data_IF_969407941329
#
_entry.id   IF_969407941329
#
_cell.length_a   1.000
_cell.length_b   1.000
_cell.length_c   1.000
_cell.angle_alpha   90.00
_cell.angle_beta   90.00
_cell.angle_gamma   90.00
#
_symmetry.space_group_name_H-M   'P 1'
#
loop_
_entity.id
_entity.type
_entity.pdbx_description
1 polymer ?
#
# COMPACT_ATOMS: atom_id res chain seq x y z
N UNK A 1 -8.70 -39.41 -17.58
CA UNK A 1 -9.48 -38.81 -16.55
C UNK A 1 -8.38 -37.57 -16.17
N UNK A 2 -8.16 -36.42 -16.58
CA UNK A 2 -7.23 -35.67 -16.18
C UNK A 2 -7.20 -35.35 -14.73
N UNK A 3 -5.72 -35.34 -14.27
CA UNK A 3 -5.18 -35.27 -12.89
C UNK A 3 -5.28 -33.80 -13.20
N UNK A 4 -6.58 -33.37 -12.06
CA UNK A 4 -6.52 -32.29 -11.74
C UNK A 4 -5.17 -31.65 -11.21
N UNK A 5 -4.42 -30.54 -11.81
CA UNK A 5 -2.81 -29.94 -11.70
C UNK A 5 -3.48 -28.86 -10.13
N UNK A 6 -3.32 -29.91 -9.34
CA UNK A 6 -2.88 -28.70 -7.70
C UNK A 6 -2.05 -27.72 -8.08
N UNK A 7 -2.43 -26.33 -8.13
CA UNK A 7 -1.39 -24.96 -8.61
C UNK A 7 -0.84 -25.38 -7.00
N UNK A 8 0.37 -24.75 -6.69
CA UNK A 8 0.99 -24.46 -4.98
C UNK A 8 0.00 -23.41 -4.70
N UNK A 9 0.23 -23.32 -3.49
CA UNK A 9 -0.19 -22.21 -3.21
C UNK A 9 1.27 -21.30 -2.55
N UNK A 10 1.93 -20.29 -3.68
CA UNK A 10 3.00 -20.12 -3.18
C UNK A 10 2.27 -18.85 -2.11
N UNK A 11 3.37 -19.76 -0.77
CA UNK A 11 2.71 -18.32 0.48
C UNK A 11 3.96 -17.49 0.32
N UNK A 12 3.46 -16.32 -0.35
CA UNK A 12 4.45 -15.10 -0.18
C UNK A 12 4.47 -15.10 1.30
N UNK A 13 5.54 -14.75 2.33
CA UNK A 13 5.86 -13.98 3.46
C UNK A 13 5.20 -12.54 2.88
N UNK A 14 4.87 -12.26 3.89
CA UNK A 14 4.34 -10.68 3.47
C UNK A 14 5.73 -9.46 4.38
N UNK A 15 5.08 -8.42 3.59
CA UNK A 15 6.40 -7.96 3.83
C UNK A 15 6.74 -7.45 5.38
N UNK A 16 7.86 -7.63 6.18
CA UNK A 16 8.07 -7.06 7.58
C UNK A 16 7.25 -6.10 7.79
N UNK A 17 7.21 -5.13 7.41
CA UNK A 17 6.40 -3.53 7.41
C UNK A 17 4.72 -3.71 7.58
N UNK A 18 4.25 -3.10 8.60
CA UNK A 18 2.49 -2.61 8.59
C UNK A 18 2.12 -2.14 7.32
N UNK A 19 3.25 -1.15 6.66
CA UNK A 19 2.61 -0.05 5.89
C UNK A 19 2.68 -0.74 4.50
N UNK A 20 3.42 -2.08 3.98
CA UNK A 20 2.65 -2.72 2.60
C UNK A 20 2.08 -3.56 2.89
N UNK A 21 1.20 -3.61 3.51
CA UNK A 21 0.22 -4.90 3.80
C UNK A 21 -1.14 -5.05 2.39
N UNK A 22 -0.88 -6.34 2.31
CA UNK A 22 -2.22 -6.04 1.01
C UNK A 22 -3.34 -5.26 1.06
N UNK A 23 -3.97 -6.07 2.01
CA UNK A 23 -5.19 -5.12 2.28
C UNK A 23 -5.21 -3.32 3.10
N UNK A 24 -3.63 -3.21 3.19
CA UNK A 24 -3.74 -1.67 3.35
C UNK A 24 -3.59 -0.94 2.07
N UNK A 25 -2.95 -1.39 0.41
CA UNK A 25 -2.61 -0.76 -0.52
C UNK A 25 -3.78 -1.30 -0.83
N UNK A 26 -4.87 -1.96 -0.93
CA UNK A 26 -5.66 -1.99 -1.74
C UNK A 26 -7.02 -1.36 -0.64
N UNK A 27 -7.15 -1.15 0.14
CA UNK A 27 -7.57 0.19 1.08
C UNK A 27 -7.14 1.55 0.30
N UNK A 28 -6.20 1.80 0.21
CA UNK A 28 -5.91 3.12 -0.53
C UNK A 28 -6.27 3.09 -1.94
N UNK A 29 -6.13 2.29 -2.64
CA UNK A 29 -6.11 2.15 -4.44
C UNK A 29 -7.63 1.96 -4.22
N UNK A 30 -8.39 2.12 -3.26
CA UNK A 30 -10.39 1.86 -3.04
C UNK A 30 -10.21 3.30 -3.18
N UNK A 31 -9.66 3.90 -2.12
CA UNK A 31 -9.93 5.46 -1.45
C UNK A 31 -10.15 6.52 -2.65
N UNK A 32 -8.19 5.99 -3.35
CA UNK A 32 -8.31 7.04 -5.10
C UNK A 32 -9.24 6.51 -6.25
N UNK A 33 -9.64 5.60 -6.56
CA UNK A 33 -10.78 4.93 -6.98
C UNK A 33 -11.94 5.71 -7.01
N UNK A 34 -12.41 5.91 -5.82
CA UNK A 34 -13.20 6.53 -5.63
C UNK A 34 -13.67 8.25 -5.83
N UNK A 35 -12.14 8.82 -5.12
CA UNK A 35 -11.81 10.09 -5.83
C UNK A 35 -11.71 10.68 -7.16
N UNK A 36 -11.30 9.92 -8.23
CA UNK A 36 -11.12 9.53 -9.56
C UNK A 36 -12.82 9.59 -10.31
N UNK A 37 -13.47 8.71 -9.01
CA UNK A 37 -14.90 9.28 -9.68
C UNK A 37 -15.61 9.92 -9.05
N UNK A 38 -15.17 10.71 -8.50
CA UNK A 38 -15.87 11.70 -8.17
C UNK A 38 -16.29 11.92 -6.99
N UNK A 39 -16.40 10.65 -6.16
CA UNK A 39 -17.02 10.86 -4.88
C UNK A 39 -16.71 11.54 -3.76
N UNK A 40 -17.37 12.35 -2.92
CA UNK A 40 -17.22 13.08 -1.70
C UNK A 40 -16.54 12.20 -0.64
N UNK A 41 -15.47 12.57 -0.22
CA UNK A 41 -14.98 12.09 1.08
C UNK A 41 -15.57 11.62 2.26
N UNK A 42 -16.97 12.02 2.56
CA UNK A 42 -17.86 11.71 3.53
C UNK A 42 -18.35 10.24 2.49
N UNK A 43 -18.43 9.99 1.47
CA UNK A 43 -19.67 8.61 1.07
C UNK A 43 -18.23 8.03 1.09
N UNK A 44 -17.13 8.22 0.23
CA UNK A 44 -16.63 7.25 0.56
C UNK A 44 -15.64 6.55 1.65
N UNK A 45 -15.32 7.32 2.87
CA UNK A 45 -15.52 7.07 4.29
C UNK A 45 -16.17 6.23 4.56
N UNK A 46 -17.51 6.08 4.30
CA UNK A 46 -18.74 4.91 4.80
C UNK A 46 -18.89 3.55 4.51
N UNK A 47 -18.49 4.31 2.46
CA UNK A 47 -18.31 2.90 1.98
C UNK A 47 -17.32 2.16 2.30
N UNK A 48 -15.84 2.87 2.61
CA UNK A 48 -15.09 1.82 3.22
C UNK A 48 -15.01 1.69 4.81
N UNK A 49 -15.42 2.01 5.52
CA UNK A 49 -15.32 2.35 6.73
C UNK A 49 -13.91 2.40 7.16
N UNK A 50 -13.67 3.73 6.64
CA UNK A 50 -12.58 4.13 6.93
C UNK A 50 -12.42 5.49 7.46
N UNK A 51 -11.15 6.16 8.46
CA UNK A 51 -11.76 7.60 9.10
C UNK A 51 -11.68 8.35 8.13
N UNK A 52 -12.47 9.99 8.17
CA UNK A 52 -12.41 10.53 7.30
C UNK A 52 -11.20 11.42 7.14
N UNK A 53 -10.51 11.42 8.00
CA UNK A 53 -8.87 12.22 7.60
C UNK A 53 -8.03 11.46 7.20
N UNK A 54 -8.00 9.83 7.24
CA UNK A 54 -7.33 8.90 6.23
C UNK A 54 -7.61 9.19 5.03
N UNK A 55 -8.86 9.23 4.67
CA UNK A 55 -9.88 9.56 3.16
C UNK A 55 -8.96 10.67 2.49
N UNK A 56 -8.91 11.69 3.34
CA UNK A 56 -8.03 13.42 3.21
C UNK A 56 -6.88 13.21 2.74
N UNK A 57 -5.99 12.43 3.77
CA UNK A 57 -4.55 12.74 3.99
C UNK A 57 -4.07 11.70 2.70
N UNK A 58 -4.28 10.37 2.30
CA UNK A 58 -4.47 9.98 0.59
C UNK A 58 -4.52 10.60 -0.25
N UNK A 59 -5.87 11.65 -0.27
CA UNK A 59 -5.97 12.18 -1.67
C UNK A 59 -4.99 13.41 -1.41
N UNK A 60 -4.81 13.82 -0.65
CA UNK A 60 -3.77 14.77 -0.34
C UNK A 60 -2.50 14.57 -1.11
N UNK A 61 -2.08 12.78 -0.40
CA UNK A 61 -1.02 12.69 -1.10
C UNK A 61 -0.66 11.95 -2.32
N UNK A 62 -2.23 11.53 -2.82
CA UNK A 62 -2.24 11.34 -4.44
C UNK A 62 -2.33 12.96 -5.35
N UNK A 63 -2.47 13.71 -4.79
CA UNK A 63 -2.60 15.12 -5.64
C UNK A 63 -0.95 15.34 -5.39
N UNK A 64 -0.22 15.39 -4.41
CA UNK A 64 1.16 16.08 -4.08
C UNK A 64 2.47 14.93 -4.56
N UNK A 65 2.40 13.79 -4.72
CA UNK A 65 2.94 12.21 -4.80
C UNK A 65 2.65 11.52 -6.47
N UNK A 66 1.33 11.70 -6.68
CA UNK A 66 0.89 10.91 -8.02
C UNK A 66 0.65 9.42 -7.82
N UNK A 67 1.04 8.72 -6.68
CA UNK A 67 1.06 7.26 -6.28
C UNK A 67 0.78 7.12 -5.24
N UNK A 68 0.28 5.70 -5.16
CA UNK A 68 -0.88 5.11 -4.26
C UNK A 68 0.57 4.33 -2.77
N UNK A 69 1.47 4.27 -3.35
CA UNK A 69 2.49 3.43 -2.87
C UNK A 69 3.51 4.13 -1.51
N UNK A 70 3.73 3.80 -0.77
CA UNK A 70 4.52 3.98 0.34
C UNK A 70 5.80 4.46 -0.40
N UNK A 71 6.33 5.42 0.02
CA UNK A 71 7.59 5.90 -0.16
C UNK A 71 8.55 5.02 0.08
N UNK A 72 9.84 4.21 -0.40
CA UNK A 72 10.78 3.52 0.48
C UNK A 72 12.01 4.56 1.14
N UNK A 73 11.51 4.42 2.67
CA UNK A 73 12.17 4.85 3.82
C UNK A 73 14.18 4.48 3.52
N UNK A 74 14.49 5.36 3.04
CA UNK A 74 16.02 5.40 2.74
C UNK A 74 16.52 4.88 4.65
N UNK A 75 17.29 3.35 4.93
CA UNK A 75 17.74 3.14 5.65
C UNK A 75 18.73 3.88 6.65
N UNK A 76 19.08 3.75 7.65
CA UNK A 76 20.45 4.09 8.24
C UNK A 76 21.64 3.74 7.08
N UNK A 77 22.35 4.25 7.26
CA UNK A 77 24.09 3.89 6.11
C UNK A 77 24.48 3.05 6.77
N UNK A 78 24.91 2.14 5.88
CA UNK A 78 25.49 1.29 7.01
C UNK A 78 26.82 1.76 6.70
N UNK A 79 28.02 2.41 7.76
CA UNK A 79 29.15 2.45 7.53
C UNK A 79 30.14 1.43 7.98
N UNK A 80 30.38 0.91 6.89
CA UNK A 80 31.81 -0.27 7.43
C UNK A 80 32.87 0.27 6.70
N UNK A 81 33.81 0.95 8.08
CA UNK A 81 35.19 1.42 7.55
C UNK A 81 36.00 -0.06 6.51
N UNK A 82 36.61 0.26 5.81
CA UNK A 82 37.60 -1.17 4.86
C UNK A 82 38.23 -0.89 6.05
N UNK A 83 38.75 -2.26 6.43
CA UNK A 83 40.16 -2.73 7.21
C UNK A 83 40.90 -2.28 5.97
N UNK A 84 42.06 -1.48 6.75
CA UNK A 84 43.03 -1.72 5.62
C UNK A 84 44.34 -2.62 5.85
N UNK A 85 44.87 -3.12 4.63
CA UNK A 85 45.61 -4.04 4.41
C UNK A 85 46.76 -3.53 5.32
#
# INVERSE_FOLDING_TARGET
MPIMEVQPQCHVRPPRTRANRPEVITSRGRIIGYHEAGKEIRETSRLLGISRDTVRLWVRRYEEEGHVLTRPRPGRPRVTTPAAD
#
